data_IF_250358342639
#
_entry.id   IF_250358342639
#
_cell.length_a   1.000
_cell.length_b   1.000
_cell.length_c   1.000
_cell.angle_alpha   90.00
_cell.angle_beta   90.00
_cell.angle_gamma   90.00
#
_symmetry.space_group_name_H-M   'P 1'
#
loop_
_entity.id
_entity.type
_entity.pdbx_description
1 polymer ?
#
# COMPACT_ATOMS: atom_id res chain seq x y z
N UNK A 1 -46.78 -0.61 61.83
CA UNK A 1 -45.57 -1.09 60.74
C UNK A 1 -46.29 -1.40 59.29
N UNK A 2 -47.32 -1.92 58.86
CA UNK A 2 -48.49 -1.74 57.84
C UNK A 2 -48.59 -0.72 56.98
N UNK A 3 -49.13 0.11 58.30
CA UNK A 3 -50.00 2.01 57.63
C UNK A 3 -48.82 2.51 56.90
N UNK A 4 -47.62 2.54 57.17
CA UNK A 4 -46.43 3.51 56.85
C UNK A 4 -45.81 3.07 55.61
N UNK A 5 -46.07 1.74 55.30
CA UNK A 5 -45.39 1.11 54.27
C UNK A 5 -46.35 1.03 52.86
N UNK A 6 -47.72 1.63 53.30
CA UNK A 6 -48.88 1.42 52.26
C UNK A 6 -48.80 3.64 52.17
N UNK A 7 -48.91 4.37 52.70
CA UNK A 7 -48.53 5.54 52.95
C UNK A 7 -47.24 5.95 51.49
N UNK A 8 -46.06 5.64 52.06
CA UNK A 8 -44.34 5.48 51.56
C UNK A 8 -45.30 4.87 49.91
N UNK A 9 -45.52 4.21 50.01
CA UNK A 9 -46.16 3.06 48.18
C UNK A 9 -46.91 4.24 47.62
N UNK A 10 -48.16 4.80 47.79
CA UNK A 10 -49.26 6.01 47.62
C UNK A 10 -48.43 7.45 47.35
N UNK A 11 -46.95 7.78 48.02
CA UNK A 11 -46.70 8.91 47.89
C UNK A 11 -45.52 8.49 46.80
N UNK A 12 -44.77 7.31 46.35
CA UNK A 12 -44.46 7.32 45.66
C UNK A 12 -45.28 7.04 44.40
N UNK A 13 -46.69 6.25 43.93
CA UNK A 13 -47.20 6.20 43.29
C UNK A 13 -47.53 7.89 42.56
N UNK A 14 -47.91 8.64 43.42
CA UNK A 14 -48.15 10.06 43.19
C UNK A 14 -47.26 10.81 42.70
N UNK A 15 -45.65 10.97 42.66
CA UNK A 15 -44.28 11.43 42.56
C UNK A 15 -44.98 10.71 41.20
N UNK A 16 -44.36 9.26 40.98
CA UNK A 16 -44.37 8.85 39.47
C UNK A 16 -45.39 9.16 38.18
N UNK A 17 -46.67 9.62 38.74
CA UNK A 17 -47.54 10.05 37.98
C UNK A 17 -47.11 11.74 37.98
N UNK A 18 -46.74 12.16 38.55
CA UNK A 18 -46.23 13.55 38.29
C UNK A 18 -44.97 13.78 37.75
N UNK A 19 -44.04 12.63 37.79
CA UNK A 19 -43.28 13.31 36.51
C UNK A 19 -43.23 12.59 35.28
N UNK A 20 -44.10 11.79 35.00
CA UNK A 20 -44.17 11.13 33.49
C UNK A 20 -45.33 12.25 33.25
N UNK A 21 -46.31 12.93 33.95
CA UNK A 21 -46.67 14.07 33.42
C UNK A 21 -46.35 15.29 32.67
N UNK A 22 -45.13 15.69 33.96
CA UNK A 22 -44.11 16.63 33.35
C UNK A 22 -43.46 16.40 32.29
N UNK A 23 -43.11 15.06 32.06
CA UNK A 23 -41.82 14.43 31.10
C UNK A 23 -42.92 14.66 29.80
N UNK A 24 -44.15 13.79 29.31
CA UNK A 24 -45.19 14.32 28.74
C UNK A 24 -45.51 15.79 28.04
N UNK A 25 -45.58 16.72 28.84
CA UNK A 25 -45.99 18.41 28.48
C UNK A 25 -45.03 18.33 28.12
N UNK A 26 -43.67 18.17 28.70
CA UNK A 26 -42.09 19.08 28.20
C UNK A 26 -41.72 18.35 27.18
N UNK A 27 -42.04 16.89 26.56
CA UNK A 27 -41.98 16.23 25.69
C UNK A 27 -42.28 16.82 23.98
N UNK A 28 -43.90 17.19 24.33
CA UNK A 28 -44.47 17.68 23.52
C UNK A 28 -44.51 19.23 23.03
N UNK A 29 -44.22 19.89 24.36
CA UNK A 29 -44.16 21.31 24.18
C UNK A 29 -42.40 21.27 23.34
N UNK A 30 -41.73 20.61 23.66
CA UNK A 30 -39.95 20.54 23.09
C UNK A 30 -40.14 20.33 21.74
N UNK A 31 -41.42 19.58 21.17
CA UNK A 31 -41.55 19.23 19.81
C UNK A 31 -42.14 20.15 18.61
N UNK A 32 -43.41 20.27 19.68
CA UNK A 32 -43.97 21.62 18.75
C UNK A 32 -43.85 23.33 18.50
N UNK A 33 -43.27 23.71 20.27
CA UNK A 33 -42.96 24.85 20.43
C UNK A 33 -41.25 25.60 20.28
N UNK A 34 -40.43 24.35 20.62
CA UNK A 34 -38.83 24.31 20.28
C UNK A 34 -38.57 23.39 19.08
N UNK A 35 -38.66 22.34 18.86
CA UNK A 35 -38.16 21.90 17.37
C UNK A 35 -38.90 22.51 16.28
N UNK A 36 -40.42 23.09 16.20
CA UNK A 36 -41.34 23.32 15.48
C UNK A 36 -41.46 22.24 14.57
N UNK A 37 -42.10 21.38 15.03
CA UNK A 37 -42.93 19.90 14.32
C UNK A 37 -44.05 20.53 14.65
N UNK A 38 -44.64 19.74 12.79
CA UNK A 38 -45.95 20.41 12.70
C UNK A 38 -46.72 19.34 13.94
N UNK A 39 -48.05 20.11 14.39
CA UNK A 39 -49.10 18.67 15.20
C UNK A 39 -49.76 17.54 14.34
N UNK A 40 -49.92 17.44 13.29
CA UNK A 40 -49.88 16.43 12.44
C UNK A 40 -48.75 15.61 11.95
N UNK A 41 -47.52 15.61 12.36
CA UNK A 41 -46.54 15.25 12.21
C UNK A 41 -46.20 13.33 12.03
N UNK A 42 -46.83 12.55 10.85
CA UNK A 42 -47.21 11.02 11.22
C UNK A 42 -45.44 10.65 10.96
N UNK A 43 -44.45 10.82 10.51
CA UNK A 43 -43.27 9.84 10.79
C UNK A 43 -42.59 10.28 12.13
N UNK A 44 -43.19 11.01 12.99
CA UNK A 44 -41.87 10.96 14.35
C UNK A 44 -42.56 9.41 14.85
N UNK A 45 -41.66 8.44 15.11
CA UNK A 45 -41.81 7.22 15.50
C UNK A 45 -40.64 7.17 16.71
N UNK A 46 -41.53 6.46 17.84
CA UNK A 46 -40.65 6.44 19.36
C UNK A 46 -39.70 5.35 18.76
N UNK A 47 -38.63 5.35 18.89
CA UNK A 47 -37.70 3.41 18.50
C UNK A 47 -36.55 3.84 19.55
N UNK A 48 -36.38 2.78 20.01
CA UNK A 48 -35.63 2.71 21.82
C UNK A 48 -34.47 1.61 20.78
N UNK A 49 -35.14 0.34 20.21
CA UNK A 49 -34.01 -0.36 19.32
C UNK A 49 -34.57 -0.76 17.98
N UNK A 50 -33.49 -0.81 17.50
CA UNK A 50 -33.51 -1.36 15.74
C UNK A 50 -33.18 -2.62 15.13
N UNK A 51 -33.50 -3.60 15.35
CA UNK A 51 -33.25 -5.19 14.95
C UNK A 51 -32.59 -5.44 15.97
N UNK A 52 -33.05 -5.31 17.06
CA UNK A 52 -32.04 -5.84 18.45
C UNK A 52 -30.78 -5.50 18.99
N UNK A 53 -30.82 -3.70 18.89
CA UNK A 53 -29.38 -3.04 18.75
C UNK A 53 -30.62 -1.58 19.62
N UNK A 54 -29.99 -1.38 20.58
CA UNK A 54 -30.20 -0.15 21.64
C UNK A 54 -29.81 0.87 20.56
N UNK A 55 -30.62 1.56 20.35
CA UNK A 55 -30.02 3.20 19.34
C UNK A 55 -29.68 4.37 20.54
N UNK A 56 -28.62 4.19 21.36
CA UNK A 56 -27.56 5.04 21.91
C UNK A 56 -26.73 5.65 21.04
N UNK A 57 -26.39 7.23 21.98
CA UNK A 57 -25.06 7.75 21.22
C UNK A 57 -24.02 6.72 21.37
N UNK A 58 -23.49 5.73 21.96
CA UNK A 58 -22.65 5.54 22.02
C UNK A 58 -22.17 4.33 21.15
N UNK A 59 -23.31 3.72 19.97
CA UNK A 59 -23.11 2.91 19.00
C UNK A 59 -22.39 3.70 17.82
N UNK A 60 -23.14 4.81 17.61
CA UNK A 60 -22.92 5.98 16.47
C UNK A 60 -21.62 5.91 16.92
N UNK A 61 -20.71 6.63 18.30
CA UNK A 61 -19.44 6.61 18.39
C UNK A 61 -18.54 5.62 18.35
N UNK A 62 -18.97 4.29 18.78
CA UNK A 62 -18.12 3.18 17.97
C UNK A 62 -17.99 2.79 16.57
N UNK A 63 -19.34 3.20 15.56
CA UNK A 63 -19.05 3.02 14.49
C UNK A 63 -18.06 4.21 13.94
N UNK A 64 -18.12 5.25 14.61
CA UNK A 64 -16.99 5.98 13.60
C UNK A 64 -15.71 6.19 13.99
N UNK A 65 -15.24 5.39 15.37
CA UNK A 65 -13.92 4.48 15.47
C UNK A 65 -13.85 3.43 14.90
N UNK A 66 -14.83 2.78 14.08
CA UNK A 66 -14.55 1.49 13.52
C UNK A 66 -14.31 1.93 12.11
N UNK A 67 -15.27 2.93 11.59
CA UNK A 67 -15.34 3.25 10.81
C UNK A 67 -13.49 4.41 10.07
N UNK A 68 -13.04 5.00 10.78
CA UNK A 68 -11.53 5.55 10.89
C UNK A 68 -10.79 4.59 10.91
N UNK A 69 -10.56 3.58 11.89
CA UNK A 69 -9.67 2.32 11.64
C UNK A 69 -9.95 1.47 10.43
N UNK A 70 -10.60 1.44 9.71
CA UNK A 70 -10.46 0.76 8.61
C UNK A 70 -10.28 1.28 7.61
N UNK A 71 -10.56 2.59 7.53
CA UNK A 71 -9.79 3.38 6.20
C UNK A 71 -8.21 3.34 6.20
N UNK A 72 -7.81 4.04 7.50
CA UNK A 72 -6.05 3.84 7.62
C UNK A 72 -5.16 3.03 7.66
N UNK A 73 -6.06 1.34 8.04
CA UNK A 73 -5.43 0.28 8.02
C UNK A 73 -5.63 -0.46 6.21
N UNK A 74 -6.43 0.22 5.44
CA UNK A 74 -6.52 0.04 4.13
C UNK A 74 -5.43 1.00 3.25
N UNK A 75 -5.56 2.17 3.26
CA UNK A 75 -4.20 2.70 3.25
C UNK A 75 -3.21 2.51 3.65
N UNK A 76 -2.88 2.29 4.43
CA UNK A 76 -1.24 1.70 5.26
C UNK A 76 -0.78 0.20 4.27
N UNK A 77 -1.81 -0.53 3.91
CA UNK A 77 -1.67 -1.32 3.47
C UNK A 77 -0.97 -1.20 2.14
N UNK A 78 -2.05 -0.10 1.23
CA UNK A 78 -1.74 0.65 0.27
C UNK A 78 0.03 0.57 0.17
N UNK A 79 0.37 1.80 0.74
CA UNK A 79 1.42 2.46 1.27
C UNK A 79 2.86 1.33 1.44
N UNK A 80 2.29 0.26 1.61
CA UNK A 80 3.30 -0.69 1.92
C UNK A 80 3.52 -1.30 0.83
N UNK A 81 2.65 -1.98 0.08
CA UNK A 81 2.49 -2.70 -1.47
C UNK A 81 3.12 -1.85 -2.11
N UNK A 82 3.01 -0.96 -2.24
CA UNK A 82 2.98 0.15 -3.66
C UNK A 82 4.98 0.35 -3.53
N UNK A 83 5.34 0.37 -2.29
CA UNK A 83 6.72 0.65 -1.91
C UNK A 83 7.22 -0.71 -1.73
N UNK A 84 6.75 -1.54 -1.49
CA UNK A 84 7.06 -3.19 -1.87
C UNK A 84 8.00 -3.46 -3.15
N UNK A 85 6.51 -2.63 -4.81
CA UNK A 85 6.45 -2.77 -5.91
C UNK A 85 7.33 -1.90 -6.06
N UNK A 86 7.62 -1.03 -5.84
CA UNK A 86 8.65 0.19 -6.56
C UNK A 86 10.38 -0.32 -5.80
N UNK A 87 10.65 -0.77 -4.90
CA UNK A 87 11.55 -1.19 -4.63
C UNK A 87 11.96 -3.46 -5.18
N UNK A 88 11.03 -3.49 -5.70
CA UNK A 88 11.23 -4.73 -6.76
C UNK A 88 11.58 -4.13 -8.06
N UNK A 89 11.51 -3.13 -8.68
CA UNK A 89 11.17 -2.57 -9.95
C UNK A 89 12.33 -2.12 -9.78
N UNK A 90 12.89 -1.48 -8.93
CA UNK A 90 14.45 -1.02 -8.94
C UNK A 90 15.53 -1.96 -8.78
N UNK A 91 14.94 -3.18 -8.01
CA UNK A 91 16.27 -4.46 -8.08
C UNK A 91 16.55 -4.80 -9.25
N UNK A 92 15.15 -5.07 -10.19
CA UNK A 92 15.33 -5.52 -11.07
C UNK A 92 15.93 -4.71 -12.59
N UNK A 93 15.69 -3.29 -12.49
CA UNK A 93 16.11 -2.24 -13.49
C UNK A 93 18.31 -2.36 -13.07
N UNK A 94 18.32 -2.77 -11.63
CA UNK A 94 19.72 -2.75 -11.69
C UNK A 94 20.14 -4.23 -12.19
N UNK A 95 19.52 -5.24 -12.02
CA UNK A 95 19.64 -6.17 -12.09
C UNK A 95 20.53 -6.76 -13.78
N UNK A 96 19.25 -5.49 -14.57
CA UNK A 96 19.46 -5.57 -15.82
C UNK A 96 20.37 -4.72 -16.32
N UNK A 97 20.83 -3.66 -15.59
CA UNK A 97 22.08 -2.91 -15.64
C UNK A 97 23.47 -3.36 -15.21
N UNK A 98 23.05 -4.15 -14.60
CA UNK A 98 24.69 -5.45 -14.50
C UNK A 98 24.66 -6.52 -15.85
N UNK A 99 23.75 -6.70 -16.00
CA UNK A 99 23.94 -7.90 -16.97
C UNK A 99 24.43 -7.43 -18.56
N UNK A 100 23.46 -5.59 -18.46
CA UNK A 100 24.10 -5.51 -19.67
C UNK A 100 25.54 -4.76 -19.87
N UNK A 101 26.07 -4.11 -18.28
CA UNK A 101 27.49 -3.84 -18.69
C UNK A 101 28.56 -5.24 -18.67
N UNK A 102 28.23 -6.55 -17.96
CA UNK A 102 28.74 -7.89 -18.15
C UNK A 102 28.59 -8.08 -19.73
N UNK A 103 27.74 -7.94 -20.54
CA UNK A 103 27.53 -8.09 -21.87
C UNK A 103 28.49 -7.56 -22.53
N UNK A 104 28.40 -6.11 -22.50
CA UNK A 104 29.38 -4.95 -23.34
C UNK A 104 30.99 -5.50 -22.47
N UNK A 105 31.27 -5.90 -21.61
CA UNK A 105 32.44 -6.10 -21.15
C UNK A 105 32.74 -7.35 -22.27
N UNK A 106 31.91 -8.31 -22.01
CA UNK A 106 32.06 -9.28 -22.77
C UNK A 106 32.71 -9.48 -24.47
N UNK A 107 31.55 -8.48 -25.28
CA UNK A 107 31.82 -8.15 -26.09
C UNK A 107 33.13 -7.77 -26.53
N UNK A 108 33.54 -6.75 -25.39
CA UNK A 108 34.84 -5.82 -26.03
C UNK A 108 36.29 -7.42 -25.78
N UNK A 109 35.98 -7.61 -24.90
CA UNK A 109 37.05 -8.99 -24.66
C UNK A 109 36.58 -9.82 -25.67
N UNK A 110 35.82 -10.34 -26.34
CA UNK A 110 35.59 -10.96 -27.84
C UNK A 110 36.48 -10.52 -29.10
N UNK A 111 36.10 -8.98 -28.74
CA UNK A 111 36.65 -8.03 -30.09
C UNK A 111 38.20 -8.04 -30.20
N UNK A 112 38.59 -8.01 -29.11
CA UNK A 112 40.26 -7.82 -28.34
C UNK A 112 40.60 -9.17 -28.85
N UNK A 113 39.87 -10.25 -28.90
CA UNK A 113 40.96 -11.62 -28.69
C UNK A 113 40.54 -11.97 -30.23
N UNK A 114 39.87 -11.49 -31.24
CA UNK A 114 39.92 -11.71 -32.79
C UNK A 114 41.51 -10.69 -33.28
N UNK A 115 41.05 -9.42 -33.02
CA UNK A 115 42.31 -8.85 -32.95
C UNK A 115 43.95 -9.28 -32.77
N UNK A 116 44.07 -10.21 -31.65
CA UNK A 116 45.18 -10.64 -30.95
C UNK A 116 45.52 -11.77 -32.13
N UNK A 117 44.63 -12.52 -32.20
CA UNK A 117 44.59 -13.90 -33.14
C UNK A 117 44.87 -13.31 -34.38
N UNK A 118 44.62 -12.29 -35.03
CA UNK A 118 45.02 -11.69 -36.32
C UNK A 118 46.79 -10.85 -36.63
N UNK A 119 46.86 -10.40 -34.90
CA UNK A 119 48.55 -9.65 -34.93
C UNK A 119 49.22 -11.17 -35.28
N UNK A 120 48.71 -12.08 -34.14
CA UNK A 120 50.08 -13.51 -34.12
C UNK A 120 49.63 -13.68 -35.77
N UNK A 121 48.84 -13.91 -36.42
CA UNK A 121 49.05 -14.58 -38.02
C UNK A 121 50.16 -13.42 -38.89
N UNK A 122 49.75 -12.59 -39.05
CA UNK A 122 50.37 -11.50 -39.80
C UNK A 122 51.83 -11.41 -39.43
N UNK A 123 52.50 -11.35 -37.68
CA UNK A 123 53.94 -11.48 -37.18
C UNK A 123 54.44 -13.01 -37.85
N UNK A 124 53.76 -13.65 -37.84
CA UNK A 124 54.82 -15.69 -38.37
C UNK A 124 54.60 -15.46 -39.68
N UNK A 125 53.44 -14.97 -40.69
CA UNK A 125 53.84 -14.82 -42.07
C UNK A 125 55.00 -13.84 -42.44
N UNK A 126 55.10 -12.71 -41.48
CA UNK A 126 56.36 -11.19 -41.81
C UNK A 126 57.30 -12.51 -41.74
N UNK A 127 57.44 -12.76 -40.57
CA UNK A 127 58.89 -13.41 -39.95
C UNK A 127 59.14 -14.71 -40.95
N UNK A 128 58.12 -15.85 -41.78
CA UNK A 128 58.36 -16.65 -42.19
C UNK A 128 58.95 -16.25 -44.05
N UNK A 129 58.35 -15.17 -44.33
CA UNK A 129 58.62 -14.23 -45.41
C UNK A 129 60.52 -13.58 -45.55
N UNK A 130 60.66 -13.09 -44.10
CA UNK A 130 61.54 -12.72 -43.99
C UNK A 130 62.81 -13.58 -44.42
N UNK A 131 62.66 -14.90 -43.74
CA UNK A 131 63.32 -16.82 -43.35
C UNK A 131 63.72 -16.92 -44.95
N UNK A 132 62.73 -17.16 -46.18
CA UNK A 132 62.52 -17.48 -47.51
C UNK A 132 63.47 -16.72 -48.33
N UNK A 133 63.05 -14.93 -47.93
CA UNK A 133 64.19 -14.46 -48.48
C UNK A 133 65.36 -14.18 -48.51
N UNK A 134 65.93 -14.31 -46.78
CA UNK A 134 67.21 -14.85 -46.90
C UNK A 134 67.67 -15.93 -46.95
N UNK A 135 67.38 -17.01 -47.42
CA UNK A 135 67.83 -18.35 -47.51
C UNK A 135 68.23 -18.14 -49.15
N UNK A 136 67.26 -17.69 -49.68
CA UNK A 136 67.34 -17.62 -50.82
C UNK A 136 68.53 -16.37 -51.28
N UNK A 137 69.00 -15.24 -50.64
CA UNK A 137 70.35 -14.78 -50.88
C UNK A 137 71.25 -15.37 -50.63
N UNK A 138 71.01 -16.02 -49.68
CA UNK A 138 72.45 -17.41 -49.41
C UNK A 138 72.79 -17.78 -50.27
N UNK A 139 71.61 -18.75 -50.85
CA UNK A 139 72.17 -19.66 -52.22
C UNK A 139 72.70 -18.76 -53.64
N UNK A 140 71.95 -17.36 -53.56
CA UNK A 140 72.42 -16.72 -54.67
C UNK A 140 74.08 -16.54 -54.25
N UNK A 141 74.56 -16.08 -53.19
CA UNK A 141 75.95 -15.70 -52.51
C UNK A 141 76.89 -17.05 -52.92
N UNK A 142 76.20 -18.30 -52.65
CA UNK A 142 77.25 -19.38 -52.70
C UNK A 142 76.95 -19.65 -54.00
N UNK A 143 76.52 -19.62 -55.03
CA UNK A 143 76.42 -19.69 -56.60
C UNK A 143 77.46 -18.36 -57.59
N UNK A 144 78.01 -17.62 -57.07
CA UNK A 144 78.98 -17.04 -57.60
C UNK A 144 80.90 -17.03 -56.86
N UNK A 145 80.91 -17.55 -58.17
CA UNK A 145 82.83 -17.76 -57.97
C UNK A 145 83.82 -15.98 -57.67
#
# INVERSE_FOLDING_TARGET
MIANYLTSQHVYLIFLYRLICFKASYLVSAFHKGLHFPTNYDKLIPTLEINKIELQWSLGALLYKLKATTIDEEKKRDIIVFTVVIFCVVIVLILIAIILYFTVIKRLRTSKQAQNGSITTDMNNLESNVKSNNDTLNQLNDKMP
#
